data_IF_292757785447
#
_entry.id   IF_292757785447
#
_cell.length_a   1.000
_cell.length_b   1.000
_cell.length_c   1.000
_cell.angle_alpha   90.00
_cell.angle_beta   90.00
_cell.angle_gamma   90.00
#
_symmetry.space_group_name_H-M   'P 1'
#
loop_
_entity.id
_entity.type
_entity.pdbx_description
1 polymer ?
#
# COMPACT_ATOMS: atom_id res chain seq x y z
N UNK A 1 6.64 -26.08 -16.97
CA UNK A 1 6.50 -24.43 -17.26
C UNK A 1 5.16 -23.62 -16.29
N UNK A 2 6.45 -23.27 -15.48
CA UNK A 2 5.32 -22.49 -14.68
C UNK A 2 4.77 -21.54 -14.87
N UNK A 3 3.29 -21.59 -14.23
CA UNK A 3 2.33 -20.84 -13.99
C UNK A 3 2.38 -19.18 -13.64
N UNK A 4 2.74 -18.58 -15.10
CA UNK A 4 2.92 -16.56 -14.20
C UNK A 4 1.73 -16.65 -14.14
N UNK A 5 1.62 -16.63 -12.70
CA UNK A 5 0.66 -15.96 -11.52
C UNK A 5 0.59 -14.57 -12.12
N UNK A 6 -0.46 -14.07 -12.66
CA UNK A 6 -0.46 -12.59 -12.85
C UNK A 6 -0.97 -11.98 -11.49
N UNK A 7 0.44 -11.39 -10.99
CA UNK A 7 0.58 -10.52 -10.32
C UNK A 7 -0.91 -9.36 -10.09
N UNK A 8 -1.83 -9.34 -9.97
CA UNK A 8 -2.93 -8.31 -10.06
C UNK A 8 -1.95 -6.61 -9.62
N UNK A 9 -1.60 -6.59 -10.75
CA UNK A 9 -0.72 -5.04 -10.33
C UNK A 9 -1.73 -4.27 -9.04
N UNK A 10 -0.74 -4.38 -7.97
CA UNK A 10 -1.10 -3.09 -6.53
C UNK A 10 -1.55 -1.79 -7.03
N UNK A 11 -2.58 -1.81 -7.19
CA UNK A 11 -2.84 -0.07 -7.79
C UNK A 11 -3.14 0.82 -5.48
N UNK A 12 -2.14 1.51 -6.03
CA UNK A 12 -2.50 2.68 -4.78
C UNK A 12 -3.74 3.38 -4.90
N UNK A 13 -4.35 3.74 -5.91
CA UNK A 13 -6.01 4.52 -6.06
C UNK A 13 -6.36 3.52 -4.92
N UNK A 14 -6.61 2.47 -5.62
CA UNK A 14 -7.50 0.90 -4.87
C UNK A 14 -7.30 1.00 -3.39
N UNK A 15 -6.37 0.77 -3.25
CA UNK A 15 -5.65 0.93 -1.67
C UNK A 15 -6.04 2.20 -1.13
N UNK A 16 -5.72 3.73 -1.51
CA UNK A 16 -6.09 4.45 -1.27
C UNK A 16 -7.77 4.62 -0.93
N UNK A 17 -8.57 4.10 -1.46
CA UNK A 17 -10.17 4.22 -1.37
C UNK A 17 -10.36 3.21 -0.02
N UNK A 18 -9.57 2.07 -0.06
CA UNK A 18 -9.94 0.91 0.95
C UNK A 18 -9.29 1.53 2.43
N UNK A 19 -8.43 2.68 2.49
CA UNK A 19 -7.98 2.95 3.63
C UNK A 19 -9.12 3.94 4.08
N UNK A 20 -9.87 4.78 3.16
CA UNK A 20 -11.23 5.62 3.28
C UNK A 20 -12.30 5.13 3.81
N UNK A 21 -12.56 3.30 3.05
CA UNK A 21 -13.49 3.04 3.90
C UNK A 21 -13.14 2.55 5.36
N UNK A 22 -12.02 2.11 5.32
CA UNK A 22 -11.72 1.51 6.89
C UNK A 22 -11.82 2.73 7.59
N UNK A 23 -11.29 3.80 6.96
CA UNK A 23 -11.63 5.37 8.16
C UNK A 23 -13.04 5.54 8.50
N UNK A 24 -13.81 5.41 7.56
CA UNK A 24 -15.27 5.46 7.62
C UNK A 24 -15.75 4.30 8.81
N UNK A 25 -15.30 2.90 8.65
CA UNK A 25 -15.56 1.76 9.55
C UNK A 25 -15.04 2.38 11.06
N UNK A 26 -13.97 3.05 11.23
CA UNK A 26 -13.10 3.28 12.50
C UNK A 26 -14.06 4.76 12.95
N UNK A 27 -14.47 5.43 12.23
CA UNK A 27 -15.17 6.52 12.75
C UNK A 27 -16.58 6.28 12.91
N UNK A 28 -17.21 5.09 13.04
CA UNK A 28 -18.32 4.86 13.22
C UNK A 28 -18.72 4.20 14.57
N UNK A 29 -19.36 5.25 15.74
CA UNK A 29 -19.16 4.77 16.68
C UNK A 29 -20.15 3.62 17.21
N UNK A 30 -20.89 2.85 16.49
CA UNK A 30 -21.62 1.34 16.05
C UNK A 30 -20.49 0.40 15.59
N UNK A 31 -19.07 0.46 15.51
CA UNK A 31 -18.36 -0.13 15.48
C UNK A 31 -17.72 -1.12 16.48
N UNK A 32 -18.06 -2.38 16.69
CA UNK A 32 -17.03 -2.92 17.88
C UNK A 32 -16.02 -2.79 18.14
N UNK A 33 -15.46 -2.60 18.90
CA UNK A 33 -13.74 -2.65 19.41
C UNK A 33 -13.13 -3.81 18.48
N UNK A 34 -13.81 -5.30 18.74
CA UNK A 34 -13.27 -6.01 17.93
C UNK A 34 -12.86 -5.93 16.25
N UNK A 35 -13.97 -5.35 16.10
CA UNK A 35 -14.28 -4.94 14.44
C UNK A 35 -13.31 -3.54 14.00
N UNK A 36 -13.16 -2.23 14.94
CA UNK A 36 -12.25 -1.63 14.59
C UNK A 36 -10.81 -2.21 15.13
N UNK A 37 -10.24 -3.08 15.62
CA UNK A 37 -8.96 -3.65 15.46
C UNK A 37 -8.68 -4.26 14.27
N UNK A 38 -9.90 -4.95 13.37
CA UNK A 38 -9.67 -5.81 12.92
C UNK A 38 -9.25 -4.32 11.57
N UNK A 39 -10.14 -3.76 11.39
CA UNK A 39 -9.97 -2.93 10.38
C UNK A 39 -8.77 -1.42 10.48
N UNK A 40 -8.58 -1.60 12.05
CA UNK A 40 -7.14 -1.04 11.96
C UNK A 40 -6.20 -1.85 11.67
N UNK A 41 -5.92 -3.10 11.81
CA UNK A 41 -4.71 -3.96 11.32
C UNK A 41 -5.13 -3.71 9.85
N UNK A 42 -5.74 -3.97 9.30
CA UNK A 42 -6.33 -3.84 7.55
C UNK A 42 -5.88 -2.49 7.25
N UNK A 43 -5.80 -1.46 7.59
CA UNK A 43 -5.90 -0.03 7.57
C UNK A 43 -3.81 -0.31 7.34
N UNK A 44 -3.25 -0.33 8.56
CA UNK A 44 -1.86 -0.05 8.75
C UNK A 44 -1.11 -1.15 7.63
N UNK A 45 -2.12 -2.49 7.22
CA UNK A 45 -1.35 -3.49 6.23
C UNK A 45 -1.50 -2.43 4.59
N UNK A 46 -2.46 -2.39 4.55
CA UNK A 46 -2.99 -1.09 3.21
C UNK A 46 -1.37 0.11 2.94
N UNK A 47 -1.62 0.59 4.41
CA UNK A 47 -0.26 1.70 4.27
C UNK A 47 0.99 1.27 4.25
N UNK A 48 1.10 0.34 4.82
CA UNK A 48 2.33 -0.16 4.03
C UNK A 48 3.19 -0.98 2.85
N UNK A 49 1.42 -1.31 2.22
CA UNK A 49 1.84 -1.20 0.91
C UNK A 49 2.07 -0.45 0.18
N UNK A 50 1.20 0.34 -0.14
CA UNK A 50 1.25 1.71 -0.44
C UNK A 50 2.66 2.20 -0.65
N UNK A 51 3.15 2.69 1.04
CA UNK A 51 4.76 2.70 1.25
C UNK A 51 5.60 2.20 0.32
N UNK A 52 5.61 0.69 0.45
CA UNK A 52 6.60 0.03 -0.22
C UNK A 52 6.64 0.13 -1.89
N UNK A 53 5.75 -0.25 -2.39
CA UNK A 53 5.06 0.44 -4.06
C UNK A 53 5.85 1.54 -4.53
N UNK A 54 5.60 2.98 -3.55
CA UNK A 54 6.23 4.16 -3.87
C UNK A 54 7.52 3.98 -3.56
N UNK A 55 8.55 3.26 -2.56
CA UNK A 55 9.60 3.21 -2.60
C UNK A 55 10.27 2.55 -4.03
N UNK A 56 9.44 1.22 -4.11
CA UNK A 56 10.18 0.84 -5.67
C UNK A 56 9.90 1.54 -6.95
N UNK A 57 8.78 2.44 -6.88
CA UNK A 57 8.61 3.39 -7.67
C UNK A 57 9.94 4.52 -7.67
N UNK A 58 10.13 4.77 -7.05
CA UNK A 58 11.22 5.95 -6.04
C UNK A 58 12.75 5.38 -7.00
N UNK A 59 12.69 3.89 -6.46
CA UNK A 59 14.50 3.30 -6.99
C UNK A 59 14.19 3.20 -8.60
N UNK A 60 12.76 2.73 -8.85
CA UNK A 60 13.22 3.12 -10.67
C UNK A 60 13.18 4.21 -11.06
N UNK A 61 12.57 5.02 -10.30
CA UNK A 61 12.69 6.71 -11.13
C UNK A 61 14.23 7.36 -10.74
N UNK A 62 15.13 6.38 -9.68
CA UNK A 62 16.62 6.81 -9.64
C UNK A 62 17.48 6.34 -10.22
N UNK A 63 17.42 4.86 -10.78
CA UNK A 63 17.95 4.10 -11.68
C UNK A 63 17.37 4.69 -13.41
N UNK A 64 16.32 4.96 -13.60
CA UNK A 64 16.47 6.01 -15.07
C UNK A 64 16.71 7.51 -14.60
N UNK A 65 17.00 7.88 -14.00
CA UNK A 65 17.38 9.36 -13.75
C UNK A 65 18.79 9.04 -14.34
N UNK A 66 19.39 8.80 -14.06
CA UNK A 66 20.68 8.12 -14.35
C UNK A 66 21.36 8.74 -12.86
N UNK A 67 21.06 9.02 -11.65
CA UNK A 67 21.13 9.48 -10.45
C UNK A 67 21.52 7.75 -9.68
N UNK A 68 22.65 6.84 -10.49
CA UNK A 68 23.65 6.39 -9.96
C UNK A 68 24.98 7.52 -9.31
N UNK A 69 24.70 7.94 -8.31
CA UNK A 69 25.72 8.68 -8.15
C UNK A 69 26.93 7.75 -8.17
N UNK A 70 28.06 8.12 -9.41
CA UNK A 70 29.25 7.71 -8.83
C UNK A 70 29.50 8.59 -7.30
N UNK A 71 29.75 7.25 -6.20
CA UNK A 71 30.73 8.03 -5.29
C UNK A 71 32.21 7.66 -5.80
N UNK A 72 32.97 8.74 -6.38
CA UNK A 72 34.03 8.49 -6.28
C UNK A 72 33.78 9.17 -4.21
#
# INVERSE_FOLDING_TARGET
MAEKMEKKDFSIEESLKKIEAITAVLENPATSLKDSLAAYAEGVQLVQACKDDLCDVEKEMIVLSGENSGKE
#
